data_IF_941516309233
#
_entry.id   IF_941516309233
#
_cell.length_a   1.000
_cell.length_b   1.000
_cell.length_c   1.000
_cell.angle_alpha   90.00
_cell.angle_beta   90.00
_cell.angle_gamma   90.00
#
_symmetry.space_group_name_H-M   'P 1'
#
loop_
_entity.id
_entity.type
_entity.pdbx_description
1 polymer ?
#
# COMPACT_ATOMS: atom_id res chain seq x y z
N UNK A 1 34.37 -45.04 -11.13
CA UNK A 1 33.60 -44.50 -10.38
C UNK A 1 33.74 -43.27 -9.46
N UNK A 2 34.70 -42.88 -8.74
CA UNK A 2 35.21 -41.77 -8.26
C UNK A 2 35.29 -40.60 -9.33
N UNK A 3 35.55 -40.55 -10.62
CA UNK A 3 34.81 -39.58 -11.52
C UNK A 3 33.88 -39.10 -11.83
N UNK A 4 33.07 -39.78 -11.99
CA UNK A 4 31.63 -39.92 -12.06
C UNK A 4 30.41 -39.62 -11.02
N UNK A 5 31.60 -39.57 -9.83
CA UNK A 5 30.81 -39.15 -8.85
C UNK A 5 31.11 -37.71 -8.35
N UNK A 6 32.61 -37.03 -8.83
CA UNK A 6 32.93 -35.76 -8.95
C UNK A 6 32.29 -34.94 -10.01
N UNK A 7 31.99 -35.01 -11.15
CA UNK A 7 31.37 -34.46 -12.47
C UNK A 7 30.14 -34.51 -12.07
N UNK A 8 28.99 -35.46 -11.06
CA UNK A 8 27.81 -35.51 -10.62
C UNK A 8 27.16 -34.51 -9.38
N UNK A 9 28.71 -34.28 -8.70
CA UNK A 9 28.94 -33.05 -7.87
C UNK A 9 28.82 -32.01 -8.28
N UNK A 10 29.74 -31.76 -9.28
CA UNK A 10 30.26 -30.38 -9.93
C UNK A 10 28.79 -29.59 -10.88
N UNK A 11 27.99 -30.95 -11.44
CA UNK A 11 26.96 -30.52 -12.38
C UNK A 11 25.75 -30.02 -11.42
N UNK A 12 25.68 -30.88 -9.93
CA UNK A 12 24.73 -30.52 -9.27
C UNK A 12 24.96 -29.10 -8.00
N UNK A 13 26.12 -28.08 -8.32
CA UNK A 13 26.49 -27.30 -7.55
C UNK A 13 26.28 -26.20 -8.81
N UNK A 14 26.42 -26.41 -10.03
CA UNK A 14 26.37 -25.49 -11.07
C UNK A 14 24.99 -25.35 -11.20
N UNK A 15 23.86 -26.12 -11.29
CA UNK A 15 22.68 -25.94 -11.50
C UNK A 15 22.06 -25.21 -10.35
N UNK A 16 22.54 -25.41 -9.09
CA UNK A 16 22.26 -24.61 -7.80
C UNK A 16 22.69 -23.25 -8.17
N UNK A 17 23.69 -22.57 -8.25
CA UNK A 17 24.27 -21.41 -8.64
C UNK A 17 23.33 -20.83 -9.85
N UNK A 18 23.01 -21.55 -10.98
CA UNK A 18 21.46 -21.14 -11.70
C UNK A 18 20.29 -20.67 -11.04
N UNK A 19 20.14 -21.49 -10.44
CA UNK A 19 18.90 -21.67 -9.39
C UNK A 19 18.75 -19.97 -8.16
N UNK A 20 19.68 -19.88 -8.15
CA UNK A 20 19.87 -19.00 -6.63
C UNK A 20 19.60 -17.98 -7.70
N UNK A 21 20.36 -17.53 -9.02
CA UNK A 21 19.85 -16.21 -9.98
C UNK A 21 18.89 -16.08 -9.97
N UNK A 22 17.49 -16.76 -10.45
CA UNK A 22 16.29 -17.15 -10.67
C UNK A 22 15.69 -16.74 -9.98
N UNK A 23 15.47 -16.92 -8.58
CA UNK A 23 14.82 -16.72 -7.56
C UNK A 23 14.71 -15.07 -6.67
N UNK A 24 15.05 -14.27 -7.52
CA UNK A 24 14.90 -12.93 -7.27
C UNK A 24 14.48 -11.72 -7.59
N UNK A 25 13.35 -12.56 -8.50
CA UNK A 25 12.46 -11.44 -9.43
C UNK A 25 11.07 -11.98 -9.33
N UNK A 26 11.35 -11.26 -7.33
CA UNK A 26 9.41 -11.48 -6.67
C UNK A 26 9.78 -10.24 -5.76
N UNK A 27 10.51 -9.05 -6.06
CA UNK A 27 10.80 -7.48 -5.68
C UNK A 27 9.96 -6.44 -5.81
N UNK A 28 9.79 -6.30 -7.04
CA UNK A 28 9.65 -4.93 -7.48
C UNK A 28 8.23 -4.60 -8.71
N UNK A 29 7.34 -5.18 -8.40
CA UNK A 29 5.80 -4.83 -9.42
C UNK A 29 5.52 -3.75 -7.64
N UNK A 30 6.12 -2.83 -7.97
CA UNK A 30 5.54 -1.61 -6.99
C UNK A 30 3.98 -1.19 -6.42
N UNK A 31 4.08 -1.55 -5.50
CA UNK A 31 2.82 -1.40 -4.83
C UNK A 31 2.68 -0.37 -4.05
N UNK A 32 2.24 1.05 -4.80
CA UNK A 32 2.03 2.45 -4.46
C UNK A 32 1.19 2.35 -3.09
N UNK A 33 2.21 1.87 -1.91
CA UNK A 33 1.92 1.48 -0.39
C UNK A 33 1.15 3.25 -0.34
N UNK A 34 -0.28 3.35 0.05
CA UNK A 34 -0.55 4.10 0.11
C UNK A 34 -0.91 3.72 1.83
N UNK A 35 -0.72 5.32 2.51
CA UNK A 35 -0.41 5.01 3.85
C UNK A 35 -2.20 5.70 4.30
N UNK A 36 -2.99 4.73 4.95
CA UNK A 36 -4.17 4.99 5.56
C UNK A 36 -4.25 6.22 6.91
N UNK A 37 -5.11 7.28 7.13
CA UNK A 37 -4.57 8.50 8.15
C UNK A 37 -5.35 8.16 8.93
N UNK A 38 -6.32 7.17 9.03
CA UNK A 38 -7.24 7.01 10.16
C UNK A 38 -8.15 7.57 10.69
N UNK A 39 -8.49 8.86 10.22
CA UNK A 39 -9.35 9.75 10.88
C UNK A 39 -10.66 9.31 10.81
N UNK A 40 -10.92 9.81 12.36
CA UNK A 40 -12.69 9.00 12.99
C UNK A 40 -13.05 10.12 12.52
N UNK A 41 -13.17 12.06 12.38
CA UNK A 41 -14.12 12.45 11.79
C UNK A 41 -13.72 12.88 10.37
N UNK A 42 -15.25 13.56 9.58
CA UNK A 42 -15.16 13.49 8.02
C UNK A 42 -14.31 15.37 8.16
N UNK A 43 -13.05 15.25 7.46
CA UNK A 43 -12.02 16.73 7.65
C UNK A 43 -13.56 17.58 6.93
N UNK A 44 -14.61 17.42 6.32
CA UNK A 44 -15.28 18.37 5.54
C UNK A 44 -16.45 18.94 6.15
N UNK A 45 -17.25 17.80 7.51
CA UNK A 45 -18.12 18.09 7.37
C UNK A 45 -18.26 18.14 9.26
N UNK A 46 -17.21 17.43 9.53
CA UNK A 46 -16.73 16.87 11.22
C UNK A 46 -17.85 16.27 11.71
N UNK A 47 -18.27 15.38 10.89
CA UNK A 47 -19.26 14.66 11.54
C UNK A 47 -18.22 12.96 11.96
N UNK A 48 -18.85 11.97 12.32
CA UNK A 48 -18.08 10.57 12.29
C UNK A 48 -18.17 9.63 11.26
N UNK A 49 -17.02 9.15 10.69
CA UNK A 49 -17.18 9.08 9.49
C UNK A 49 -17.61 7.38 9.61
N UNK A 50 -18.02 6.68 10.57
CA UNK A 50 -18.48 5.90 10.74
C UNK A 50 -20.55 5.88 10.97
N UNK A 51 -20.82 7.24 10.90
CA UNK A 51 -21.95 7.21 11.69
C UNK A 51 -23.07 7.00 9.84
N UNK A 52 -22.36 6.97 8.44
CA UNK A 52 -23.29 7.02 7.31
C UNK A 52 -22.38 5.71 6.82
N UNK A 53 -22.79 4.61 7.06
CA UNK A 53 -22.87 3.05 6.52
C UNK A 53 -21.53 2.74 5.69
N UNK A 54 -20.41 3.26 6.00
CA UNK A 54 -19.21 2.62 5.13
C UNK A 54 -18.29 3.74 4.97
N UNK A 55 -18.62 4.89 4.96
CA UNK A 55 -17.40 5.52 4.50
C UNK A 55 -17.15 5.57 3.43
N UNK A 56 -16.54 6.94 2.89
CA UNK A 56 -15.85 7.02 1.52
C UNK A 56 -14.36 7.29 1.98
N UNK A 57 -13.57 6.77 0.64
CA UNK A 57 -12.39 6.60 1.14
C UNK A 57 -11.62 7.97 -0.23
N UNK A 58 -10.82 8.10 0.34
CA UNK A 58 -10.50 9.48 -0.88
C UNK A 58 -8.88 9.17 -0.50
N UNK A 59 -7.66 9.41 -1.87
CA UNK A 59 -6.94 9.14 -2.20
C UNK A 59 -6.05 10.48 -2.40
N UNK A 60 -4.90 11.13 -1.67
CA UNK A 60 -4.55 12.08 -1.87
C UNK A 60 -3.33 12.19 -1.51
N UNK A 61 -1.76 12.58 -1.87
CA UNK A 61 -1.08 12.61 -1.69
C UNK A 61 -0.19 11.02 -1.20
N UNK A 62 -1.14 10.10 -1.81
CA UNK A 62 0.21 9.11 -1.22
C UNK A 62 -0.77 8.83 0.12
N UNK A 63 -1.92 8.85 0.43
CA UNK A 63 -2.58 9.02 1.40
C UNK A 63 -3.75 8.38 1.18
N UNK A 64 -4.63 7.60 2.10
CA UNK A 64 -5.88 7.90 2.19
C UNK A 64 -6.54 7.65 3.32
N UNK A 65 -7.85 9.07 2.89
CA UNK A 65 -8.63 9.93 3.67
C UNK A 65 -10.00 9.14 4.12
N UNK A 66 -10.49 9.05 5.40
CA UNK A 66 -11.68 8.26 5.41
C UNK A 66 -13.14 9.95 5.32
N UNK A 67 -13.79 9.80 4.93
CA UNK A 67 -15.25 10.97 4.64
C UNK A 67 -15.93 10.12 5.03
N UNK A 68 -17.15 11.19 5.56
CA UNK A 68 -18.38 10.06 5.72
C UNK A 68 -19.58 9.87 4.53
N UNK A 69 -19.53 10.66 3.75
CA UNK A 69 -20.06 10.45 2.22
C UNK A 69 -19.56 10.33 0.93
N UNK A 70 -20.15 10.03 -0.54
CA UNK A 70 -20.04 10.98 -1.48
C UNK A 70 -19.77 12.63 -1.63
N UNK A 71 -20.43 12.90 -1.40
CA UNK A 71 -20.40 14.49 -1.47
C UNK A 71 -19.66 15.18 -0.32
N UNK A 72 -18.94 14.40 0.38
CA UNK A 72 -17.68 14.93 1.28
C UNK A 72 -16.34 14.91 -0.05
N UNK A 73 -16.45 13.68 -0.25
CA UNK A 73 -15.37 13.27 -1.54
C UNK A 73 -15.57 14.88 -2.49
N UNK A 74 -16.53 15.05 -2.94
CA UNK A 74 -16.68 15.98 -4.23
C UNK A 74 -15.93 17.69 -3.39
N UNK A 75 -16.40 18.13 -2.47
CA UNK A 75 -15.53 19.15 -1.46
C UNK A 75 -14.32 18.62 -0.97
N UNK A 76 -13.49 17.41 -0.74
CA UNK A 76 -12.09 17.37 -0.47
C UNK A 76 -11.65 17.63 -1.92
N UNK A 77 -12.26 17.23 -3.26
CA UNK A 77 -11.25 17.16 -4.23
C UNK A 77 -11.38 19.06 -4.46
N UNK A 78 -11.91 19.92 -4.52
CA UNK A 78 -12.11 21.26 -4.55
C UNK A 78 -10.86 21.96 -3.42
N UNK A 79 -10.28 21.19 -2.30
CA UNK A 79 -9.34 22.04 -1.69
C UNK A 79 -8.95 20.81 -0.93
N UNK A 80 -8.31 19.63 -2.03
CA UNK A 80 -7.78 18.58 -0.82
C UNK A 80 -6.54 18.85 0.43
N UNK A 81 -5.60 20.03 0.19
CA UNK A 81 -5.05 20.32 1.02
C UNK A 81 -5.30 20.99 2.37
N UNK A 82 -6.46 21.53 2.30
CA UNK A 82 -7.20 22.28 3.64
C UNK A 82 -7.46 21.11 4.10
N UNK A 83 -8.31 19.69 3.58
CA UNK A 83 -9.10 19.01 3.58
C UNK A 83 -7.82 17.86 4.50
N UNK A 84 -7.10 17.44 4.02
CA UNK A 84 -6.36 16.73 4.32
C UNK A 84 -5.67 17.39 5.76
N UNK A 85 -4.76 18.84 5.98
CA UNK A 85 -4.43 19.15 7.25
C UNK A 85 -5.80 18.84 7.97
N UNK A 86 -6.79 19.25 7.79
CA UNK A 86 -7.57 18.54 9.10
C UNK A 86 -8.26 17.26 9.16
N UNK A 87 -8.05 16.28 8.49
CA UNK A 87 -7.89 14.95 8.76
C UNK A 87 -7.00 14.41 9.39
N UNK A 88 -5.79 14.38 9.26
CA UNK A 88 -4.28 14.61 9.64
C UNK A 88 -4.37 14.70 11.49
N UNK A 89 -4.69 16.03 11.97
CA UNK A 89 -5.13 16.56 12.85
C UNK A 89 -6.03 15.70 13.72
N UNK A 90 -6.40 14.89 13.19
CA UNK A 90 -7.70 14.48 14.03
C UNK A 90 -7.65 12.48 13.84
N UNK A 91 -6.40 11.90 13.22
CA UNK A 91 -5.98 10.97 12.65
C UNK A 91 -5.55 9.98 14.31
N UNK A 92 -5.92 8.73 14.35
CA UNK A 92 -5.68 7.77 15.40
C UNK A 92 -4.68 7.15 15.26
#
# INVERSE_FOLDING_TARGET
>A
MKFKIMILLVAMTLVFSNYVLAAETRDQIGDKQLVRVGNALCPVSGENVKSIGGGTEYEYNGKIYNLCCPGCADMFKKDPEKYSKIAEKNAV
#
